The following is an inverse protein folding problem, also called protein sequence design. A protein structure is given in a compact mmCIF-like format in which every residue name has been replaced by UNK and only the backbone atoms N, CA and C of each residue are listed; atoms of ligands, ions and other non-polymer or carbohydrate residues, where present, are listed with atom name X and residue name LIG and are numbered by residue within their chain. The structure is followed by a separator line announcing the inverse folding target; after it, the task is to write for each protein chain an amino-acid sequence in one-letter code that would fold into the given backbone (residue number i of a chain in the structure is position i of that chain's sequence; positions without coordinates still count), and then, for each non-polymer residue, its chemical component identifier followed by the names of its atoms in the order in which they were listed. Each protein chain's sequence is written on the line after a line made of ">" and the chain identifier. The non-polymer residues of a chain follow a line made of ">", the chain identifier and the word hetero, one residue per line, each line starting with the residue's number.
data_IF_406277819664
#
_entry.id   IF_406277819664
#
_cell.length_a   1.000
_cell.length_b   1.000
_cell.length_c   1.000
_cell.angle_alpha   90.00
_cell.angle_beta   90.00
_cell.angle_gamma   90.00
#
_symmetry.space_group_name_H-M   'P 1'
#
loop_
_entity.id
_entity.type
_entity.pdbx_description
1 polymer ?
#
# COMPACT_ATOMS: atom_id res chain seq x y z
N UNK A 1 30.62 33.18 16.36
CA UNK A 1 29.25 32.68 16.37
C UNK A 1 29.43 31.81 16.71
N UNK A 2 28.12 31.38 17.73
CA UNK A 2 27.48 30.11 18.39
C UNK A 2 26.98 28.90 17.63
N UNK A 3 27.47 28.09 17.23
CA UNK A 3 27.21 27.02 16.48
C UNK A 3 25.84 26.03 17.43
N UNK A 4 24.54 26.65 16.74
CA UNK A 4 23.32 25.72 17.25
C UNK A 4 23.41 24.26 17.34
N UNK A 5 23.58 23.82 18.58
CA UNK A 5 23.30 22.15 18.82
C UNK A 5 21.98 21.62 17.78
N UNK A 6 22.73 20.45 17.15
CA UNK A 6 21.27 19.97 16.44
C UNK A 6 20.18 19.60 17.37
N UNK A 7 18.72 19.81 16.83
CA UNK A 7 17.58 19.55 17.90
C UNK A 7 17.54 18.45 18.55
N UNK A 8 18.58 17.26 18.46
CA UNK A 8 18.26 15.83 19.07
C UNK A 8 19.06 16.18 20.34
N UNK A 9 20.28 16.59 20.36
CA UNK A 9 20.52 17.18 21.82
C UNK A 9 20.02 18.17 22.81
N UNK A 10 19.12 18.80 22.64
CA UNK A 10 18.33 19.60 23.36
C UNK A 10 17.47 18.92 24.61
N UNK A 11 17.66 19.39 25.92
CA UNK A 11 17.16 18.45 26.82
C UNK A 11 15.61 18.95 26.51
N UNK A 12 14.73 17.71 26.83
CA UNK A 12 13.25 17.68 26.45
C UNK A 12 12.83 18.27 27.55
N UNK A 13 12.00 19.66 27.91
CA UNK A 13 11.51 20.07 29.03
C UNK A 13 9.95 18.85 29.28
N UNK A 14 10.11 19.61 30.71
CA UNK A 14 9.04 18.51 31.52
C UNK A 14 7.57 18.97 31.67
N UNK A 15 7.52 19.91 30.96
CA UNK A 15 6.51 20.45 30.75
C UNK A 15 5.37 20.57 28.95
N UNK A 16 4.98 19.45 29.16
CA UNK A 16 4.79 19.06 27.49
C UNK A 16 3.35 20.05 26.77
N UNK A 17 2.75 21.00 27.79
CA UNK A 17 1.48 21.40 27.41
C UNK A 17 2.36 22.72 25.89
N UNK A 18 3.12 23.18 25.57
CA UNK A 18 3.96 24.51 25.23
C UNK A 18 4.73 23.65 24.36
N UNK A 19 4.88 22.54 24.27
CA UNK A 19 5.80 21.47 22.97
C UNK A 19 4.88 21.52 21.79
N UNK A 20 3.70 21.48 21.77
CA UNK A 20 2.81 20.86 20.67
C UNK A 20 2.86 22.24 19.03
N UNK A 21 2.91 23.50 19.90
CA UNK A 21 2.73 24.79 18.66
C UNK A 21 4.29 24.76 18.44
N UNK A 22 5.32 24.11 18.71
CA UNK A 22 6.61 24.49 18.20
C UNK A 22 7.24 23.04 17.65
N UNK A 23 6.64 21.87 18.05
CA UNK A 23 6.94 20.80 17.83
C UNK A 23 6.33 19.95 17.02
N UNK A 24 5.05 20.70 16.18
CA UNK A 24 4.72 20.33 15.05
C UNK A 24 4.43 18.46 15.79
N UNK A 25 2.81 18.76 16.35
CA UNK A 25 2.68 17.53 17.38
C UNK A 25 3.23 16.62 17.90
N UNK A 26 4.65 16.69 17.63
CA UNK A 26 5.36 15.85 18.24
C UNK A 26 5.23 15.99 20.29
N UNK A 27 4.29 15.04 21.03
CA UNK A 27 4.40 15.08 22.23
C UNK A 27 5.09 14.77 23.27
N UNK A 28 5.72 13.32 22.46
CA UNK A 28 6.82 12.07 23.00
C UNK A 28 8.43 12.30 22.36
N UNK A 29 9.76 11.93 23.29
CA UNK A 29 10.70 11.76 22.59
C UNK A 29 10.58 10.63 22.25
N UNK A 30 11.52 10.75 20.25
CA UNK A 30 11.41 9.10 19.75
C UNK A 30 12.15 8.50 20.54
N UNK A 31 11.61 7.46 20.58
CA UNK A 31 12.38 5.66 21.33
C UNK A 31 13.81 5.22 20.41
N UNK A 32 13.34 5.56 18.85
CA UNK A 32 14.60 4.95 18.41
C UNK A 32 14.70 6.63 17.71
N UNK A 33 16.66 6.74 17.48
CA UNK A 33 17.23 7.77 16.64
C UNK A 33 17.55 6.98 15.19
N UNK A 34 16.96 7.60 13.86
CA UNK A 34 16.57 6.63 13.25
C UNK A 34 16.86 7.56 11.96
N UNK A 35 18.30 8.13 11.17
CA UNK A 35 18.56 8.96 10.11
C UNK A 35 17.83 9.07 9.01
N UNK A 36 17.45 10.09 8.83
CA UNK A 36 16.45 10.18 7.70
C UNK A 36 16.96 9.24 6.52
N UNK A 37 18.43 9.23 6.51
CA UNK A 37 19.11 8.61 5.31
C UNK A 37 18.66 7.18 5.39
N UNK A 38 17.76 6.49 6.25
CA UNK A 38 17.20 5.26 6.67
C UNK A 38 16.19 4.53 6.09
N UNK A 39 15.40 6.30 5.89
CA UNK A 39 14.12 5.82 5.63
C UNK A 39 13.60 5.12 4.44
N UNK A 40 12.88 4.13 4.32
CA UNK A 40 12.54 3.94 2.67
C UNK A 40 11.74 4.02 2.73
N UNK A 41 10.67 4.32 1.81
CA UNK A 41 9.26 5.18 1.18
C UNK A 41 9.04 3.55 1.25
N UNK A 42 7.71 3.05 1.40
CA UNK A 42 6.85 1.60 1.60
C UNK A 42 6.08 1.74 0.30
N UNK A 43 7.13 1.09 -0.83
CA UNK A 43 6.29 0.83 -1.72
C UNK A 43 4.85 0.17 -1.50
N UNK A 44 4.70 -1.49 -0.68
CA UNK A 44 3.87 -1.62 -1.21
C UNK A 44 2.28 -0.94 -0.12
N UNK A 45 2.94 -0.90 1.10
CA UNK A 45 1.54 -0.19 2.18
C UNK A 45 1.26 1.75 0.96
N UNK A 46 2.26 2.24 0.41
CA UNK A 46 1.80 3.57 -0.33
C UNK A 46 0.83 3.60 -1.43
N UNK A 47 1.17 1.90 -2.21
CA UNK A 47 0.26 2.08 -3.16
C UNK A 47 -0.91 1.33 -2.81
N UNK A 48 -0.93 0.54 -1.68
CA UNK A 48 -1.87 -0.21 -1.17
C UNK A 48 -2.94 0.81 -0.27
N UNK A 49 -2.39 1.71 0.45
CA UNK A 49 -3.05 2.67 1.14
C UNK A 49 -4.13 3.63 -0.21
N UNK A 50 -3.54 4.14 -1.17
CA UNK A 50 -4.18 4.82 -2.26
C UNK A 50 -5.03 4.05 -3.18
N UNK A 51 -4.52 2.80 -3.12
CA UNK A 51 -5.50 1.83 -4.19
C UNK A 51 -7.08 1.87 -2.87
N UNK A 52 -7.08 1.70 -1.79
CA UNK A 52 -7.89 1.41 -1.14
C UNK A 52 -8.75 3.22 -1.13
N UNK A 53 -8.09 3.88 -1.20
CA UNK A 53 -9.45 5.70 -1.35
C UNK A 53 -9.86 5.10 -2.66
N UNK A 54 -9.35 4.34 -3.74
CA UNK A 54 -9.59 5.03 -4.72
C UNK A 54 -11.47 4.00 -5.16
N UNK A 55 -10.89 2.38 -4.45
CA UNK A 55 -11.36 1.64 -4.22
C UNK A 55 -13.37 1.88 -3.09
N UNK A 56 -12.88 3.26 -2.43
CA UNK A 56 -13.86 3.19 -1.59
C UNK A 56 -14.41 4.65 -2.52
N UNK A 57 -14.24 5.33 -3.46
CA UNK A 57 -14.66 6.26 -3.90
C UNK A 57 -16.00 5.02 -5.08
N UNK A 58 -14.88 3.74 -5.76
CA UNK A 58 -15.59 2.96 -5.94
C UNK A 58 -17.12 2.51 -5.44
N UNK A 59 -16.88 1.84 -4.90
CA UNK A 59 -18.01 1.39 -3.30
C UNK A 59 -19.16 2.61 -3.46
N UNK A 60 -19.01 3.88 -3.31
CA UNK A 60 -19.36 4.79 -2.94
C UNK A 60 -20.51 4.78 -4.13
N UNK A 61 -19.86 4.92 -4.98
CA UNK A 61 -20.39 5.31 -6.53
C UNK A 61 -21.22 4.04 -6.62
N UNK A 62 -21.51 3.01 -6.21
CA UNK A 62 -22.16 1.79 -6.69
C UNK A 62 -23.62 2.18 -6.00
N UNK A 63 -23.27 2.31 -4.39
CA UNK A 63 -24.12 2.82 -3.70
C UNK A 63 -25.09 4.11 -4.04
N UNK A 64 -24.54 4.89 -4.56
CA UNK A 64 -25.48 6.23 -5.30
C UNK A 64 -26.30 6.03 -6.31
N UNK A 65 -25.47 4.55 -7.13
CA UNK A 65 -26.51 4.46 -8.34
C UNK A 65 -27.54 3.42 -7.47
N UNK A 66 -27.20 2.61 -6.79
CA UNK A 66 -28.34 1.76 -6.16
C UNK A 66 -29.50 2.49 -5.08
N UNK A 67 -28.91 3.61 -4.70
CA UNK A 67 -29.80 4.75 -4.17
C UNK A 67 -30.70 5.09 -5.62
N UNK A 68 -30.70 5.13 -6.33
CA UNK A 68 -31.68 5.41 -7.40
C UNK A 68 -32.35 4.87 -8.08
N UNK A 69 -33.67 4.90 -7.89
CA UNK A 69 -34.53 3.49 -8.07
C UNK A 69 -34.92 3.49 -9.37
N UNK A 70 -34.69 4.68 -10.38
CA UNK A 70 -34.61 4.32 -11.98
C UNK A 70 -33.39 3.51 -12.24
N UNK A 71 -32.39 4.26 -11.77
CA UNK A 71 -31.02 2.85 -12.28
C UNK A 71 -31.12 2.04 -11.47
N UNK A 72 -31.47 1.61 -10.20
CA UNK A 72 -31.84 0.39 -9.76
C UNK A 72 -32.37 -0.79 -10.48
N UNK A 73 -33.76 -0.25 -10.79
CA UNK A 73 -34.79 -1.44 -11.90
C UNK A 73 -34.12 -1.23 -13.12
N UNK A 74 -33.09 -0.70 -13.68
CA UNK A 74 -32.48 -1.10 -15.11
C UNK A 74 -31.57 -1.70 -14.83
N UNK A 75 -30.72 -2.11 -13.92
CA UNK A 75 -29.77 -2.75 -13.39
C UNK A 75 -30.14 -4.19 -12.74
N UNK A 76 -31.34 -4.44 -13.04
CA UNK A 76 -31.78 -6.30 -12.40
C UNK A 76 -30.87 -6.79 -11.76
N UNK A 77 -30.36 -5.78 -10.69
CA UNK A 77 -29.99 -6.53 -9.64
C UNK A 77 -29.37 -5.05 -8.12
N UNK A 78 -28.95 -5.59 -7.20
CA UNK A 78 -27.93 -4.78 -7.01
C UNK A 78 -26.12 -4.46 -6.99
N UNK A 79 -25.64 -3.04 -7.68
CA UNK A 79 -25.02 -3.12 -8.28
C UNK A 79 -23.69 -3.21 -7.35
N UNK A 80 -24.01 -2.73 -6.28
CA UNK A 80 -23.07 -3.52 -4.78
C UNK A 80 -22.46 -5.02 -5.12
N UNK A 81 -23.55 -6.17 -5.17
CA UNK A 81 -23.26 -6.96 -5.09
C UNK A 81 -22.83 -7.55 -6.21
N UNK A 82 -23.24 -6.37 -7.51
CA UNK A 82 -22.36 -6.92 -8.82
C UNK A 82 -20.51 -7.14 -8.54
N UNK A 83 -20.07 -5.78 -8.10
CA UNK A 83 -18.78 -5.41 -7.07
C UNK A 83 -18.37 -6.27 -6.36
N UNK A 84 -19.22 -6.68 -5.65
CA UNK A 84 -18.53 -7.91 -4.44
C UNK A 84 -18.25 -9.71 -5.53
N UNK A 85 -19.56 -9.28 -6.31
CA UNK A 85 -19.03 -10.56 -7.39
C UNK A 85 -18.11 -10.76 -8.77
N UNK A 86 -17.30 -8.96 -8.74
CA UNK A 86 -16.23 -8.60 -9.63
C UNK A 86 -15.21 -9.06 -8.67
N UNK A 87 -15.08 -8.27 -7.53
CA UNK A 87 -14.13 -8.52 -7.45
C UNK A 87 -13.49 -10.60 -6.42
N UNK A 88 -14.16 -11.01 -6.35
CA UNK A 88 -14.07 -12.53 -6.04
C UNK A 88 -13.71 -13.13 -7.73
N UNK A 89 -14.48 -12.91 -8.66
CA UNK A 89 -13.77 -12.98 -10.41
C UNK A 89 -12.54 -12.78 -10.47
N UNK A 90 -11.77 -11.75 -9.86
CA UNK A 90 -10.49 -11.47 -10.19
C UNK A 90 -9.54 -11.67 -9.07
N UNK A 91 -10.39 -12.82 -8.14
CA UNK A 91 -9.48 -13.51 -7.53
C UNK A 91 -9.13 -12.39 -6.27
N UNK A 92 -9.81 -11.41 -5.33
CA UNK A 92 -9.37 -10.33 -4.56
C UNK A 92 -11.11 -10.46 -3.40
N UNK A 93 -10.73 -12.16 -2.75
CA UNK A 93 -12.01 -12.32 -1.51
C UNK A 93 -11.15 -11.68 -0.23
N UNK A 94 -12.30 -10.68 -0.05
CA UNK A 94 -11.88 -9.96 1.41
C UNK A 94 -12.79 -10.52 2.32
N UNK A 95 -13.63 -11.90 2.28
CA UNK A 95 -14.33 -13.00 3.45
C UNK A 95 -12.73 -13.44 3.78
N UNK A 96 -11.98 -13.79 3.42
CA UNK A 96 -10.95 -14.25 3.76
C UNK A 96 -9.83 -13.94 4.75
N UNK A 97 -10.11 -12.54 4.83
CA UNK A 97 -9.15 -11.41 5.66
C UNK A 97 -9.71 -10.85 6.34
N UNK A 98 -11.01 -10.97 7.00
CA UNK A 98 -11.37 -10.04 8.20
C UNK A 98 -12.26 -8.88 7.27
N UNK A 99 -12.77 -9.06 6.02
CA UNK A 99 -13.26 -8.10 5.16
C UNK A 99 -12.01 -7.31 4.66
N UNK A 100 -10.26 -6.79 4.91
CA UNK A 100 -9.93 -6.09 4.33
C UNK A 100 -9.03 -6.56 2.99
N UNK A 101 -8.73 -5.62 1.78
CA UNK A 101 -7.56 -5.99 1.22
C UNK A 101 -6.41 -6.00 1.50
N UNK A 102 -5.56 -7.43 0.70
CA UNK A 102 -4.17 -7.62 0.91
C UNK A 102 -3.03 -7.16 -0.26
N UNK A 103 -2.25 -7.01 0.26
CA UNK A 103 -1.27 -6.63 -0.83
C UNK A 103 -1.71 -7.60 -2.39
N UNK A 104 -1.44 -8.87 -2.01
CA UNK A 104 -2.12 -9.95 -3.29
C UNK A 104 -3.66 -9.24 -3.49
N UNK A 105 -4.69 -9.15 -3.47
CA UNK A 105 -5.62 -8.66 -3.41
C UNK A 105 -5.47 -7.49 -4.58
N UNK A 106 -5.04 -5.97 -4.21
CA UNK A 106 -4.04 -4.91 -4.87
C UNK A 106 -3.59 -4.98 -5.84
N UNK A 107 -2.69 -6.06 -5.98
CA UNK A 107 -2.06 -6.36 -7.14
C UNK A 107 -3.15 -7.08 -8.62
N UNK A 108 -4.03 -7.82 -8.02
CA UNK A 108 -4.86 -8.56 -8.89
C UNK A 108 -6.01 -7.32 -9.56
N UNK A 109 -6.26 -6.12 -8.46
CA UNK A 109 -7.28 -5.47 -8.61
C UNK A 109 -6.49 -4.22 -9.66
N UNK A 110 -5.27 -3.64 -9.47
CA UNK A 110 -4.73 -2.77 -9.78
C UNK A 110 -4.19 -3.34 -11.30
N UNK A 111 -3.91 -4.57 -11.71
CA UNK A 111 -4.28 -4.97 -13.34
C UNK A 111 -5.35 -4.37 -14.52
N UNK A 112 -4.29 -4.64 -15.57
CA UNK A 112 -5.53 -4.13 -16.73
C UNK A 112 -6.64 -4.33 -16.59
N UNK A 113 -6.69 -6.26 -16.41
CA UNK A 113 -8.16 -6.39 -16.28
C UNK A 113 -8.52 -6.84 -15.21
N UNK A 114 -8.18 -6.41 -14.11
CA UNK A 114 -8.80 -6.17 -13.12
C UNK A 114 -9.57 -5.16 -12.65
N UNK A 115 -9.19 -4.08 -13.04
CA UNK A 115 -9.42 -2.63 -13.34
C UNK A 115 -10.75 -2.16 -14.16
N UNK A 116 -10.11 -3.19 -15.14
CA UNK A 116 -11.27 -2.79 -16.29
C UNK A 116 -12.74 -3.78 -15.44
N UNK A 117 -12.48 -4.80 -14.95
CA UNK A 117 -13.50 -5.76 -14.42
C UNK A 117 -14.51 -5.35 -13.38
N UNK A 118 -13.56 -4.41 -12.33
CA UNK A 118 -14.69 -4.24 -11.47
C UNK A 118 -15.11 -2.62 -11.66
N UNK A 119 -14.73 -1.82 -12.42
CA UNK A 119 -15.10 -0.53 -13.34
C UNK A 119 -16.67 -1.06 -14.34
N UNK A 120 -16.20 -2.26 -15.08
CA UNK A 120 -17.08 -2.33 -16.30
C UNK A 120 -19.13 -2.83 -15.68
N UNK A 121 -18.66 -2.74 -14.42
CA UNK A 121 -19.82 -2.91 -13.88
C UNK A 121 -20.48 -1.74 -14.13
N UNK A 122 -20.33 -0.95 -13.95
CA UNK A 122 -20.68 0.42 -13.68
C UNK A 122 -21.59 1.13 -15.29
N UNK A 123 -22.21 1.50 -15.52
CA UNK A 123 -22.62 2.80 -16.72
C UNK A 123 -21.97 3.25 -17.33
N UNK A 124 -22.02 3.44 -18.27
CA UNK A 124 -20.35 4.49 -18.87
C UNK A 124 -20.50 5.41 -18.59
N UNK A 125 -19.46 6.27 -18.00
CA UNK A 125 -19.56 7.75 -17.52
C UNK A 125 -18.26 8.20 -16.88
N UNK A 126 -17.96 9.58 -16.94
CA UNK A 126 -16.72 9.94 -16.40
C UNK A 126 -15.94 9.67 -15.43
N UNK A 127 -17.49 10.06 -14.54
CA UNK A 127 -16.57 8.90 -13.07
C UNK A 127 -16.06 7.58 -13.20
N UNK A 128 -16.84 6.86 -14.06
CA UNK A 128 -16.11 5.35 -13.90
C UNK A 128 -14.95 5.53 -14.74
N UNK A 129 -14.56 6.24 -15.86
CA UNK A 129 -13.53 5.99 -16.45
C UNK A 129 -12.65 6.83 -16.01
N UNK A 130 -12.39 7.98 -15.35
CA UNK A 130 -11.40 8.40 -14.14
C UNK A 130 -10.98 7.28 -13.51
N UNK A 131 -11.94 6.90 -12.65
CA UNK A 131 -11.61 5.41 -11.25
C UNK A 131 -10.85 4.30 -12.33
N UNK A 132 -11.61 3.88 -13.44
CA UNK A 132 -10.20 3.14 -13.81
C UNK A 132 -9.42 3.63 -14.53
N UNK A 133 -9.09 4.86 -15.02
CA UNK A 133 -7.68 5.06 -15.16
C UNK A 133 -6.91 5.13 -14.39
N UNK A 134 -7.37 5.69 -13.00
CA UNK A 134 -6.19 6.14 -11.77
C UNK A 134 -6.18 4.52 -11.52
N UNK A 135 -7.02 3.46 -11.42
CA UNK A 135 -6.84 2.19 -10.95
C UNK A 135 -5.48 1.97 -11.90
N UNK A 136 -5.69 1.45 -13.24
CA UNK A 136 -4.51 1.41 -14.21
C UNK A 136 -3.30 1.39 -13.96
N UNK A 137 -3.40 3.23 -14.06
CA UNK A 137 -2.06 4.01 -13.40
C UNK A 137 -1.08 3.42 -12.34
N UNK A 138 -1.84 3.67 -11.37
CA UNK A 138 -1.60 2.97 -9.34
C UNK A 138 -0.99 1.89 -10.13
N UNK A 139 -1.42 0.76 -10.99
CA UNK A 139 -0.81 -0.90 -11.78
C UNK A 139 0.46 -0.44 -12.15
N UNK A 140 0.36 -0.06 -13.32
CA UNK A 140 1.87 0.82 -13.93
C UNK A 140 3.12 1.55 -12.66
N UNK A 141 2.55 2.32 -12.04
CA UNK A 141 3.45 2.51 -10.78
C UNK A 141 4.00 1.55 -9.94
N UNK A 142 2.98 0.36 -9.62
CA UNK A 142 3.53 -0.59 -9.20
C UNK A 142 3.99 -1.44 -9.45
N UNK A 143 4.38 -1.86 -11.03
CA UNK A 143 5.21 -2.46 -11.93
C UNK A 143 6.31 -2.24 -11.29
N UNK A 144 7.11 -0.83 -11.11
CA UNK A 144 7.96 -0.28 -10.67
C UNK A 144 8.59 -1.05 -8.70
N UNK A 145 8.09 -1.81 -8.59
CA UNK A 145 8.41 -1.84 -7.39
C UNK A 145 8.99 -3.63 -7.11
N UNK A 146 9.06 -3.98 -8.44
CA UNK A 146 10.38 -5.22 -8.30
C UNK A 146 11.56 -5.00 -8.04
N UNK A 147 11.96 -5.97 -7.12
CA UNK A 147 13.57 -6.23 -6.46
C UNK A 147 14.37 -6.02 -7.27
N UNK A 148 14.34 -5.00 -8.09
CA UNK A 148 15.81 -4.90 -9.21
C UNK A 148 16.22 -3.44 -9.06
N UNK A 149 17.02 -3.01 -10.09
CA UNK A 149 17.66 -2.09 -9.96
C UNK A 149 16.72 -1.08 -11.02
N UNK A 150 16.50 -0.49 -11.33
CA UNK A 150 15.60 0.65 -12.42
C UNK A 150 16.75 1.36 -13.30
N UNK A 151 16.57 0.83 -14.15
CA UNK A 151 17.12 1.66 -15.69
C UNK A 151 16.87 3.11 -15.44
N UNK A 152 17.91 3.86 -16.44
CA UNK A 152 17.46 5.76 -16.67
C UNK A 152 16.23 6.05 -17.06
N UNK A 153 15.66 5.03 -18.00
CA UNK A 153 15.02 4.61 -18.76
C UNK A 153 13.26 4.25 -18.07
N UNK A 154 13.51 3.52 -16.93
CA UNK A 154 12.58 2.87 -16.01
C UNK A 154 12.38 4.46 -15.15
N UNK A 155 13.28 4.71 -14.64
CA UNK A 155 13.14 6.19 -13.77
C UNK A 155 12.36 7.12 -14.88
N UNK A 156 12.49 7.49 -15.57
CA UNK A 156 12.14 8.55 -16.46
C UNK A 156 10.59 8.02 -16.68
N UNK A 157 10.01 7.28 -16.96
CA UNK A 157 9.04 6.74 -17.05
C UNK A 157 8.25 6.07 -16.00
N UNK A 158 8.69 6.30 -14.71
CA UNK A 158 8.49 6.29 -13.60
C UNK A 158 7.98 7.48 -12.76
N UNK A 159 8.51 8.12 -13.11
CA UNK A 159 8.38 10.03 -12.50
C UNK A 159 7.37 10.73 -13.76
N UNK A 160 7.45 9.96 -15.12
CA UNK A 160 6.09 11.17 -15.68
C UNK A 160 4.66 9.64 -15.48
N UNK A 161 4.77 8.90 -15.49
CA UNK A 161 3.73 7.73 -14.39
C UNK A 161 3.20 8.71 -13.09
N UNK A 162 3.77 8.97 -12.23
CA UNK A 162 3.74 9.08 -11.22
C UNK A 162 3.22 10.76 -11.16
N UNK A 163 3.66 11.59 -12.12
CA UNK A 163 3.42 12.90 -12.65
C UNK A 163 2.05 13.14 -13.17
N UNK A 164 1.74 12.12 -14.20
CA UNK A 164 0.48 11.76 -14.96
C UNK A 164 -1.01 11.44 -13.92
N UNK A 165 -0.39 10.51 -13.25
CA UNK A 165 -1.05 9.87 -12.00
C UNK A 165 -1.55 11.09 -11.05
N UNK A 166 -0.56 11.69 -10.40
CA UNK A 166 -0.90 13.01 -9.44
C UNK A 166 -2.01 13.71 -10.23
N UNK A 167 -1.85 14.89 -11.70
CA UNK A 167 -2.51 15.34 -12.27
C UNK A 167 -3.77 15.06 -12.26
N UNK A 168 -4.29 13.53 -12.65
CA UNK A 168 -5.14 12.97 -12.59
C UNK A 168 -6.10 13.19 -11.29
N UNK A 169 -5.42 12.42 -10.55
CA UNK A 169 -5.57 12.45 -9.00
C UNK A 169 -6.25 13.32 -8.68
N UNK A 170 -5.95 14.68 -8.88
CA UNK A 170 -6.03 15.84 -8.52
C UNK A 170 -7.50 16.69 -9.03
N UNK A 171 -7.41 16.44 -10.53
CA UNK A 171 -8.89 17.09 -11.09
C UNK A 171 -10.00 15.92 -10.85
N UNK A 172 -9.78 14.68 -10.56
CA UNK A 172 -10.71 13.78 -10.20
C UNK A 172 -11.41 14.55 -8.90
N UNK A 173 -10.49 14.30 -7.84
CA UNK A 173 -10.64 14.54 -6.57
C UNK A 173 -11.18 16.46 -6.36
N UNK A 174 -11.19 16.80 -7.05
CA UNK A 174 -12.38 18.00 -7.34
C UNK A 174 -13.78 17.67 -7.64
N UNK A 175 -14.07 16.50 -8.43
CA UNK A 175 -15.06 16.18 -8.87
C UNK A 175 -16.08 14.79 -7.76
N UNK A 176 -15.01 14.64 -6.75
CA UNK A 176 -15.40 13.59 -5.93
C UNK A 176 -15.28 14.15 -4.21
N UNK A 177 -16.18 13.70 -3.32
CA UNK A 177 -16.00 14.49 -2.13
C UNK A 177 -15.14 13.38 -1.05
N UNK A 178 -15.90 11.69 -1.47
CA UNK A 178 -14.87 11.06 -0.72
C UNK A 178 -13.70 10.76 -1.10
N UNK A 179 -12.94 11.57 -1.95
CA UNK A 179 -11.33 11.04 -1.96
C UNK A 179 -10.48 12.10 -1.49
N UNK A 180 -9.49 11.49 -0.62
CA UNK A 180 -8.39 12.14 0.19
C UNK A 180 -7.44 12.17 -0.27
N UNK A 181 -6.55 13.55 -0.11
CA UNK A 181 -5.36 13.56 -0.26
C UNK A 181 -4.36 13.14 1.53
N UNK A 182 -3.94 11.73 1.08
CA UNK A 182 -3.87 10.89 2.53
C UNK A 182 -2.08 11.04 2.09
N UNK A 183 -1.44 11.00 3.56
CA UNK A 183 -0.23 11.17 3.44
C UNK A 183 0.42 10.37 2.90
N UNK A 184 -0.14 9.22 2.49
CA UNK A 184 0.75 7.81 1.52
C UNK A 184 0.55 8.62 0.09
N UNK A 185 -0.35 9.24 -0.37
CA UNK A 185 -0.40 10.17 -1.23
C UNK A 185 0.65 11.25 -1.82
N UNK A 186 0.80 11.66 -0.87
CA UNK A 186 1.87 12.90 -0.45
C UNK A 186 3.45 12.32 -0.66
N UNK A 187 3.60 11.43 0.15
CA UNK A 187 5.00 10.40 -0.12
C UNK A 187 5.38 9.99 -1.56
N UNK A 188 4.12 9.20 -2.18
CA UNK A 188 4.00 8.68 -3.70
C UNK A 188 4.14 9.98 -4.78
N UNK A 189 3.86 11.57 -4.83
CA UNK A 189 4.01 12.07 -5.48
C UNK A 189 5.24 12.79 -5.14
N UNK A 190 5.39 12.71 -4.08
CA UNK A 190 6.85 13.92 -3.60
C UNK A 190 7.99 13.05 -3.73
N UNK A 191 8.04 12.20 -2.60
CA UNK A 191 9.21 12.08 -2.25
C UNK A 191 10.12 10.71 -3.02
N UNK A 192 9.00 9.48 -3.66
CA UNK A 192 9.05 8.36 -3.95
C UNK A 192 10.48 8.72 -5.22
N UNK A 193 10.12 9.93 -6.11
CA UNK A 193 11.52 10.03 -6.95
C UNK A 193 12.62 10.64 -6.33
N UNK A 194 12.66 11.31 -5.54
CA UNK A 194 13.95 11.59 -4.77
C UNK A 194 14.92 9.96 -4.21
N UNK A 195 14.02 9.13 -3.57
CA UNK A 195 14.15 8.03 -3.19
C UNK A 195 15.03 7.35 -4.23
N UNK A 196 14.18 6.96 -5.59
CA UNK A 196 14.64 6.09 -6.30
C UNK A 196 15.83 6.53 -7.16
N UNK A 197 15.93 8.19 -7.82
CA UNK A 197 16.96 8.76 -8.65
C UNK A 197 18.18 8.34 -8.06
N UNK A 198 18.23 8.27 -6.35
CA UNK A 198 19.28 8.15 -5.06
C UNK A 198 19.67 6.80 -5.14
N UNK A 199 18.91 6.07 -5.43
CA UNK A 199 19.50 4.51 -5.11
C UNK A 199 19.00 3.65 -6.23
N UNK A 200 18.03 3.82 -7.30
CA UNK A 200 18.30 2.94 -9.08
C UNK A 200 17.32 1.83 -8.89
N UNK A 201 16.54 2.34 -7.43
CA UNK A 201 15.71 1.27 -7.10
C UNK A 201 14.37 1.80 -6.47
N UNK A 202 13.24 1.33 -6.17
CA UNK A 202 12.00 1.03 -4.84
C UNK A 202 11.48 -0.33 -4.75
N UNK A 203 11.92 -0.91 -5.61
CA UNK A 203 11.61 -2.71 -4.71
C UNK A 203 12.34 -3.23 -3.73
N UNK A 204 13.91 -2.84 -4.11
CA UNK A 204 14.74 -3.85 -3.29
C UNK A 204 14.55 -3.88 -1.78
N UNK A 205 14.54 -2.84 -1.32
CA UNK A 205 14.19 -2.54 0.18
C UNK A 205 12.51 -2.56 0.30
N UNK A 206 11.51 -3.32 -0.24
CA UNK A 206 9.87 -3.25 -0.03
C UNK A 206 9.65 -4.20 1.17
N UNK A 207 8.57 -3.81 1.51
CA UNK A 207 8.51 -5.17 3.14
C UNK A 207 7.69 -6.20 2.17
N UNK A 208 7.67 -6.30 1.18
CA UNK A 208 6.98 -7.88 0.71
C UNK A 208 7.80 -8.89 1.12
N UNK A 209 9.25 -9.26 1.45
CA UNK A 209 9.60 -10.15 2.11
C UNK A 209 9.36 -10.26 3.68
N UNK A 210 9.26 -9.37 4.39
CA UNK A 210 8.69 -9.44 5.88
C UNK A 210 6.75 -9.83 5.64
N UNK A 211 6.02 -9.13 5.01
CA UNK A 211 4.87 -9.87 4.89
C UNK A 211 4.79 -10.98 4.57
N UNK A 212 5.74 -12.01 3.19
CA UNK A 212 5.71 -13.23 3.67
C UNK A 212 6.17 -14.20 4.64
N UNK A 213 7.38 -13.74 5.17
CA UNK A 213 7.09 -14.49 6.85
C UNK A 213 6.26 -14.53 7.92
N UNK A 214 5.53 -13.37 7.89
CA UNK A 214 4.19 -13.42 8.22
C UNK A 214 3.64 -14.20 8.22
N UNK A 215 3.52 -14.70 7.22
CA UNK A 215 2.20 -16.07 6.42
C UNK A 215 3.00 -17.34 6.86
N UNK A 216 3.94 -17.26 7.14
CA UNK A 216 4.52 -18.54 7.38
C UNK A 216 4.47 -18.99 9.02
N UNK A 217 4.90 -17.55 9.80
CA UNK A 217 4.68 -17.91 11.16
C UNK A 217 3.72 -18.11 11.32
N UNK A 218 2.33 -17.49 10.92
CA UNK A 218 1.14 -17.87 11.17
C UNK A 218 0.45 -19.14 11.06
N UNK A 219 1.03 -19.90 9.61
CA UNK A 219 0.92 -21.34 9.74
C UNK A 219 1.29 -22.34 10.97
N UNK A 220 2.83 -21.55 11.18
CA UNK A 220 3.36 -22.39 12.37
C UNK A 220 2.70 -22.56 13.91
N UNK A 221 2.45 -20.90 14.08
CA UNK A 221 1.62 -20.94 15.35
C UNK A 221 -0.21 -21.86 15.09
N UNK A 222 -0.49 -21.59 14.16
CA UNK A 222 -1.16 -22.52 13.96
C UNK A 222 -1.35 -23.90 14.72
N UNK A 223 0.03 -24.97 13.91
CA UNK A 223 0.18 -25.69 14.02
C UNK A 223 0.62 -26.12 15.29
N UNK A 224 0.97 -24.91 16.19
CA UNK A 224 1.53 -25.80 17.62
C UNK A 224 0.14 -24.94 18.26
N UNK A 225 -0.91 -24.44 17.53
CA UNK A 225 -2.17 -23.40 18.81
C UNK A 225 -2.55 -24.48 19.61
N UNK A 226 -2.00 -26.03 19.77
CA UNK A 226 -3.04 -26.94 20.89
C UNK A 226 -2.21 -26.91 21.92
N UNK A 227 -0.57 -26.77 22.04
CA UNK A 227 0.23 -26.28 22.79
C UNK A 227 0.41 -25.33 24.03
N UNK A 228 0.28 -25.96 25.35
CA UNK A 228 0.78 -25.02 26.59
C UNK A 228 1.82 -24.52 26.32
N UNK A 229 1.99 -22.94 25.96
CA UNK A 229 3.60 -22.49 26.27
C UNK A 229 3.68 -21.91 24.56
N UNK A 230 3.12 -21.40 23.51
CA UNK A 230 3.43 -21.63 22.15
C UNK A 230 4.40 -21.05 21.20
N UNK A 231 4.61 -19.93 22.09
CA UNK A 231 6.13 -19.95 21.71
C UNK A 231 7.53 -20.03 22.45
N UNK A 232 7.04 -20.95 23.22
CA UNK A 232 8.92 -22.03 23.72
C UNK A 232 8.27 -23.00 23.02
N UNK A 233 7.02 -23.24 22.85
CA UNK A 233 7.45 -24.51 21.73
C UNK A 233 7.40 -25.15 20.68
N UNK A 234 8.18 -23.38 19.65
CA UNK A 234 8.60 -23.23 18.79
C UNK A 234 10.04 -23.75 18.52
N UNK A 235 10.82 -24.38 18.11
CA UNK A 235 12.39 -24.44 18.36
C UNK A 235 12.68 -22.93 17.47
N UNK A 236 13.53 -22.59 18.17
CA UNK A 236 14.37 -21.27 17.57
C UNK A 236 14.87 -21.66 16.16
N UNK A 237 15.49 -22.77 15.93
CA UNK A 237 15.83 -23.45 14.64
C UNK A 237 14.58 -23.69 13.50
N UNK A 238 13.19 -23.66 13.97
CA UNK A 238 12.18 -24.02 13.26
C UNK A 238 11.61 -22.29 12.25
N UNK A 239 11.99 -21.53 13.79
CA UNK A 239 11.78 -19.79 12.98
C UNK A 239 12.82 -19.50 12.26
N UNK A 240 14.14 -20.19 11.92
CA UNK A 240 15.17 -19.06 10.59
C UNK A 240 14.14 -19.83 9.48
N UNK A 241 14.27 -18.83 8.55
CA UNK A 241 13.36 -18.80 7.53
C UNK A 241 14.87 -19.16 6.37
N UNK A 242 14.73 -20.70 6.75
CA UNK A 242 16.09 -21.26 6.13
C UNK A 242 15.34 -21.42 4.28
N UNK A 243 16.05 -20.16 3.50
CA UNK A 243 16.08 -20.14 2.36
C UNK A 243 16.84 -21.74 1.86
N UNK A 244 16.13 -22.19 1.21
CA UNK A 244 16.84 -23.13 0.40
C UNK A 244 17.66 -23.34 0.03
N UNK A 245 18.20 -22.02 -0.72
CA UNK A 245 19.09 -21.92 -1.99
C UNK A 245 20.39 -21.75 -0.59
N UNK A 246 20.02 -21.37 0.98
CA UNK A 246 20.83 -21.44 1.69
C UNK A 246 21.29 -22.59 2.50
N UNK A 247 20.00 -23.41 2.73
CA UNK A 247 20.80 -24.91 2.97
C UNK A 247 21.13 -25.82 1.80
N UNK A 248 21.40 -25.45 0.59
CA UNK A 248 21.88 -26.11 -0.76
C UNK A 248 23.48 -25.45 -1.02
N UNK A 249 23.64 -24.21 -0.30
CA UNK A 249 24.85 -23.57 -0.02
C UNK A 249 25.47 -23.81 1.09
N UNK A 250 25.46 -24.69 2.02
CA UNK A 250 25.89 -25.40 3.13
C UNK A 250 25.98 -26.42 2.73
N UNK A 251 24.80 -27.37 2.18
CA UNK A 251 25.63 -28.78 1.78
C UNK A 251 26.15 -29.13 1.12
N UNK A 252 26.08 -28.13 -0.33
CA UNK A 252 27.45 -28.41 -0.86
C UNK A 252 28.80 -27.99 -1.08
N UNK A 253 29.56 -27.91 0.25
CA UNK A 253 30.22 -27.99 1.10
C UNK A 253 30.73 -28.86 1.63
N UNK A 254 29.99 -29.97 1.53
CA UNK A 254 30.41 -31.81 2.38
C UNK A 254 30.74 -32.53 1.49
#
# INVERSE_FOLDING_TARGET
>A
MPQRLPAWNRKWPKNTTVLSKKAFSISKPPLLNIPLSHVVPSPLHLIMGIAMELLKVLEAYCNELDADEELAYKAQGDIYTELENAYLKVGADRRAFHQRFVGNHIRKLLSMDGAKTITEILPESKKRNSIRDLLCRLGSIQSYTKSEFLTELEIAKLDLEILEFRNKYKEFAKTVTALHFTPKFHWLTKHTMEFVKRFNTWGKLNEQPVESVHHQVNLDMTRVGNVRDQIESIPDEEMLIVDEEYLNLLTSNR
#
